data_IF_512009343047
#
_entry.id   IF_512009343047
#
_cell.length_a   1.000
_cell.length_b   1.000
_cell.length_c   1.000
_cell.angle_alpha   90.00
_cell.angle_beta   90.00
_cell.angle_gamma   90.00
#
_symmetry.space_group_name_H-M   'P 1'
#
loop_
_entity.id
_entity.type
_entity.pdbx_description
1 polymer ?
#
# COMPACT_ATOMS: atom_id res chain seq x y z
N UNK A 1 14.71 -15.35 24.82
CA UNK A 1 14.96 -16.69 25.06
C UNK A 1 14.18 -16.82 23.32
N UNK A 2 13.77 -16.02 23.00
CA UNK A 2 12.41 -16.51 21.43
C UNK A 2 13.61 -16.26 20.41
N UNK A 3 14.99 -15.70 20.79
CA UNK A 3 15.59 -15.20 19.26
C UNK A 3 15.98 -16.47 18.52
N UNK A 4 16.65 -17.20 18.76
CA UNK A 4 17.04 -18.52 18.40
C UNK A 4 16.37 -18.93 17.52
N UNK A 5 14.86 -19.47 18.28
CA UNK A 5 14.09 -19.72 17.54
C UNK A 5 13.28 -18.95 16.35
N UNK A 6 13.27 -17.72 16.76
CA UNK A 6 13.05 -16.26 15.78
C UNK A 6 13.76 -16.53 14.21
N UNK A 7 15.22 -16.53 14.47
CA UNK A 7 15.92 -16.38 13.42
C UNK A 7 15.82 -17.65 12.16
N UNK A 8 15.45 -19.02 13.38
CA UNK A 8 15.39 -20.36 12.52
C UNK A 8 13.90 -20.47 11.65
N UNK A 9 12.90 -19.78 12.78
CA UNK A 9 11.71 -19.88 12.02
C UNK A 9 10.66 -19.21 12.32
N UNK A 10 11.01 -17.69 10.86
CA UNK A 10 10.30 -16.67 11.32
C UNK A 10 9.25 -16.46 10.90
N UNK A 11 8.36 -17.92 10.21
CA UNK A 11 7.03 -17.54 10.30
C UNK A 11 5.98 -18.94 10.63
N UNK A 12 6.59 -18.28 11.82
CA UNK A 12 5.56 -19.93 12.70
C UNK A 12 4.84 -18.84 13.73
N UNK A 13 3.68 -19.17 13.75
CA UNK A 13 2.79 -17.89 14.62
C UNK A 13 2.93 -17.96 16.16
N UNK A 14 3.47 -19.09 17.24
CA UNK A 14 3.43 -19.32 18.02
C UNK A 14 4.83 -18.32 18.31
N UNK A 15 5.79 -18.57 17.61
CA UNK A 15 6.86 -17.97 18.16
C UNK A 15 6.17 -16.31 18.30
N UNK A 16 5.78 -15.48 17.13
CA UNK A 16 5.45 -13.77 17.03
C UNK A 16 4.62 -13.75 18.45
N UNK A 17 2.98 -15.00 18.54
CA UNK A 17 2.09 -14.80 19.67
C UNK A 17 2.99 -14.85 20.70
N UNK A 18 3.88 -15.92 21.36
CA UNK A 18 4.64 -16.08 22.70
C UNK A 18 5.63 -14.95 22.92
N UNK A 19 6.11 -14.14 21.84
CA UNK A 19 6.91 -12.25 22.04
C UNK A 19 5.66 -11.71 22.37
N UNK A 20 4.53 -11.62 21.34
CA UNK A 20 3.52 -10.26 22.06
C UNK A 20 2.78 -11.17 23.67
N UNK A 21 2.70 -11.97 23.85
CA UNK A 21 2.16 -12.39 25.65
C UNK A 21 3.43 -12.00 26.41
N UNK A 22 4.72 -12.02 26.15
CA UNK A 22 5.95 -11.58 27.02
C UNK A 22 5.79 -10.18 26.95
N UNK A 23 5.53 -9.37 25.84
CA UNK A 23 5.52 -7.56 25.76
C UNK A 23 4.18 -7.21 26.75
N UNK A 24 2.99 -7.87 26.79
CA UNK A 24 1.80 -8.14 27.66
C UNK A 24 1.89 -7.76 29.18
N UNK A 25 2.98 -9.02 29.37
CA UNK A 25 3.09 -9.44 31.19
C UNK A 25 4.65 -9.02 31.07
N UNK A 26 5.03 -8.21 31.14
CA UNK A 26 6.23 -7.06 31.59
C UNK A 26 6.12 -7.09 33.03
N UNK A 27 6.47 -7.27 34.18
CA UNK A 27 5.88 -6.83 35.51
C UNK A 27 6.14 -5.43 35.99
N UNK A 28 5.95 -4.57 36.47
CA UNK A 28 5.80 -3.75 36.78
C UNK A 28 7.70 -3.73 37.34
N UNK A 29 8.49 -2.67 36.41
CA UNK A 29 10.12 -2.74 36.73
C UNK A 29 11.00 -1.84 38.31
N UNK A 30 11.94 -2.10 38.97
CA UNK A 30 12.27 -1.49 39.96
C UNK A 30 12.37 -0.03 39.42
N UNK A 31 11.58 0.85 39.99
CA UNK A 31 11.90 2.23 39.86
C UNK A 31 13.11 2.92 40.26
N UNK A 32 14.38 2.99 39.39
CA UNK A 32 15.54 3.53 39.97
C UNK A 32 15.39 4.72 41.09
N UNK A 33 15.96 4.32 42.14
CA UNK A 33 16.10 5.59 42.99
C UNK A 33 16.69 6.89 42.72
N UNK A 34 15.76 7.43 42.60
CA UNK A 34 15.61 8.69 42.40
C UNK A 34 14.74 9.43 40.79
N UNK A 35 14.40 8.40 40.28
CA UNK A 35 13.73 8.16 39.11
C UNK A 35 12.24 8.37 39.42
N UNK A 36 11.19 9.41 38.80
CA UNK A 36 9.78 9.29 38.83
C UNK A 36 9.19 8.39 37.76
N UNK A 37 9.93 7.96 36.58
CA UNK A 37 9.35 7.07 35.66
C UNK A 37 9.58 5.54 35.61
N UNK A 38 8.55 4.97 36.37
CA UNK A 38 8.43 3.14 36.85
C UNK A 38 8.25 2.28 35.29
N UNK A 39 7.84 3.26 34.38
CA UNK A 39 7.47 3.20 32.98
C UNK A 39 9.02 2.99 32.13
N UNK A 40 9.76 3.06 32.51
CA UNK A 40 11.19 3.57 31.50
C UNK A 40 12.00 1.97 30.98
N UNK A 41 11.83 0.93 31.78
CA UNK A 41 12.25 -0.36 31.92
C UNK A 41 11.01 -1.42 30.80
N UNK A 42 9.65 -0.56 30.68
CA UNK A 42 8.83 -1.17 29.79
C UNK A 42 8.73 -0.44 28.66
N UNK A 43 9.33 0.76 28.60
CA UNK A 43 9.69 1.78 27.33
C UNK A 43 10.63 0.83 26.49
N UNK A 44 11.60 0.12 27.25
CA UNK A 44 13.22 -0.10 26.91
C UNK A 44 12.83 -1.48 26.09
N UNK A 45 12.16 -2.09 26.65
CA UNK A 45 11.77 -3.69 26.32
C UNK A 45 10.55 -3.62 24.84
N UNK A 46 9.78 -2.74 24.92
CA UNK A 46 8.97 -2.19 23.76
C UNK A 46 10.04 -2.10 22.15
N UNK A 47 10.80 -1.00 22.78
CA UNK A 47 12.03 -0.81 21.69
C UNK A 47 12.74 -1.82 21.42
N UNK A 48 13.08 -2.25 21.86
CA UNK A 48 14.16 -3.38 21.66
C UNK A 48 13.15 -4.35 20.77
N UNK A 49 11.88 -5.16 21.03
CA UNK A 49 11.33 -5.90 20.23
C UNK A 49 10.89 -4.89 19.06
N UNK A 50 10.91 -3.43 18.99
CA UNK A 50 10.21 -2.95 17.45
C UNK A 50 12.00 -2.61 16.88
N UNK A 51 12.83 -2.93 17.30
CA UNK A 51 14.25 -2.87 16.53
C UNK A 51 14.84 -4.64 16.15
N UNK A 52 14.21 -5.76 17.03
CA UNK A 52 14.23 -7.23 16.20
C UNK A 52 13.01 -7.22 15.14
N UNK A 53 11.85 -6.49 15.16
CA UNK A 53 10.96 -6.33 13.62
C UNK A 53 11.43 -5.78 12.70
N UNK A 54 12.46 -4.53 12.97
CA UNK A 54 13.01 -4.29 11.81
C UNK A 54 14.23 -4.80 11.21
N UNK A 55 14.84 -5.29 12.57
CA UNK A 55 15.86 -6.69 11.62
C UNK A 55 15.20 -8.06 11.08
N UNK A 56 14.51 -7.98 11.43
CA UNK A 56 13.31 -9.84 10.69
C UNK A 56 12.90 -8.60 9.18
N UNK A 57 12.39 -8.09 9.31
CA UNK A 57 12.21 -7.16 8.17
C UNK A 57 13.04 -6.63 6.84
N UNK A 58 14.35 -6.61 7.51
CA UNK A 58 15.75 -6.08 6.87
C UNK A 58 16.16 -7.40 5.87
N UNK A 59 15.95 -8.77 6.55
CA UNK A 59 16.02 -9.92 6.37
C UNK A 59 14.97 -10.87 5.09
N UNK A 60 13.79 -10.23 5.67
CA UNK A 60 12.36 -10.81 4.90
C UNK A 60 11.44 -9.76 4.52
N UNK A 61 11.70 -8.63 3.92
CA UNK A 61 10.42 -7.41 3.34
C UNK A 61 9.29 -7.98 3.42
N UNK A 62 8.75 -9.03 3.36
CA UNK A 62 7.68 -9.36 3.04
C UNK A 62 6.88 -10.75 4.13
N UNK A 63 7.99 -10.53 5.09
CA UNK A 63 7.24 -11.28 6.35
C UNK A 63 6.09 -10.41 7.03
N UNK A 64 4.68 -11.59 6.27
CA UNK A 64 3.66 -10.76 7.06
C UNK A 64 3.63 -10.56 8.86
N UNK A 65 3.79 -12.01 9.27
CA UNK A 65 4.12 -11.64 10.60
C UNK A 65 4.81 -10.71 11.70
N UNK A 66 5.98 -10.28 10.94
CA UNK A 66 7.04 -9.33 11.37
C UNK A 66 6.06 -7.97 11.20
N UNK A 67 5.45 -7.79 9.93
CA UNK A 67 4.85 -6.70 9.71
C UNK A 67 3.35 -6.28 11.08
N UNK A 68 2.75 -7.42 10.78
CA UNK A 68 1.36 -7.44 12.18
C UNK A 68 1.82 -7.20 13.11
N UNK A 69 3.17 -7.98 13.71
CA UNK A 69 3.56 -7.87 15.18
C UNK A 69 4.10 -5.95 15.35
N UNK A 70 4.71 -5.68 14.06
CA UNK A 70 5.09 -3.98 14.26
C UNK A 70 3.92 -3.56 14.29
N UNK A 71 2.52 -3.52 13.94
CA UNK A 71 1.17 -2.68 13.68
C UNK A 71 0.64 -2.85 15.70
N UNK A 72 1.06 -4.15 15.93
CA UNK A 72 0.69 -4.29 17.38
C UNK A 72 2.27 -3.47 18.06
N UNK A 73 3.21 -3.75 18.16
CA UNK A 73 3.81 -3.05 18.89
C UNK A 73 3.74 -1.24 18.64
N UNK A 74 3.58 -0.68 17.51
CA UNK A 74 3.57 0.15 17.69
C UNK A 74 1.87 1.41 18.01
N UNK A 75 0.99 0.19 18.38
CA UNK A 75 0.20 0.60 18.65
C UNK A 75 -0.43 0.30 20.53
N UNK A 76 0.73 -0.22 20.83
CA UNK A 76 0.77 -0.48 22.28
C UNK A 76 1.83 0.30 23.07
N UNK A 77 2.95 0.21 22.71
CA UNK A 77 4.41 0.71 23.10
C UNK A 77 4.00 1.74 24.16
N UNK A 78 4.36 2.10 25.47
CA UNK A 78 3.55 3.31 25.92
C UNK A 78 4.08 4.56 25.42
N UNK A 79 5.30 5.31 25.11
CA UNK A 79 5.54 6.03 23.88
C UNK A 79 5.67 5.29 22.82
N UNK A 80 4.59 5.94 21.80
CA UNK A 80 4.61 5.59 20.45
C UNK A 80 5.76 6.83 19.54
N UNK A 81 6.68 5.92 18.54
CA UNK A 81 7.35 7.25 17.46
C UNK A 81 5.92 8.35 17.23
N UNK A 82 5.90 8.78 16.69
CA UNK A 82 5.54 10.13 15.81
C UNK A 82 5.10 9.24 14.94
N UNK A 83 3.61 9.41 14.26
CA UNK A 83 3.37 9.03 12.94
C UNK A 83 3.94 9.04 11.53
N UNK A 84 5.10 10.23 11.84
CA UNK A 84 5.63 10.60 10.68
C UNK A 84 6.94 10.06 10.52
N UNK A 85 7.55 8.99 11.67
CA UNK A 85 8.67 8.30 11.59
C UNK A 85 8.01 7.28 11.10
N UNK A 86 6.89 6.80 10.98
CA UNK A 86 6.68 5.22 10.82
C UNK A 86 5.83 5.24 9.20
N UNK A 87 5.92 6.57 8.47
CA UNK A 87 5.52 6.89 7.32
C UNK A 87 7.42 7.04 6.37
N UNK A 88 8.00 7.93 7.23
CA UNK A 88 9.42 7.80 7.12
C UNK A 88 10.11 6.35 6.76
N UNK A 89 9.95 5.40 7.55
CA UNK A 89 9.86 3.84 7.48
C UNK A 89 9.44 3.28 6.57
N UNK A 90 8.01 3.40 6.31
CA UNK A 90 7.93 3.08 5.18
C UNK A 90 8.26 3.15 4.03
N UNK A 91 8.78 4.54 3.71
CA UNK A 91 9.11 5.22 2.40
C UNK A 91 10.46 4.59 2.01
N UNK A 92 11.06 4.67 3.31
CA UNK A 92 12.48 3.61 3.04
C UNK A 92 12.73 2.59 2.72
N UNK A 93 11.35 1.83 3.32
CA UNK A 93 11.18 0.64 2.70
C UNK A 93 10.40 0.08 1.04
N UNK A 94 9.91 1.02 0.64
CA UNK A 94 9.62 1.46 -0.77
C UNK A 94 10.52 1.45 -1.74
N UNK A 95 11.39 2.73 -1.08
CA UNK A 95 12.46 2.77 -2.18
C UNK A 95 13.39 2.32 -2.27
N UNK A 96 13.61 1.48 -1.15
CA UNK A 96 15.15 0.29 -1.02
C UNK A 96 14.36 -0.83 -2.11
N UNK A 97 13.29 -1.20 -2.45
CA UNK A 97 12.42 -2.22 -3.08
C UNK A 97 10.98 -1.95 -3.30
N UNK A 98 10.85 -1.38 -4.77
CA UNK A 98 9.53 -0.55 -4.74
C UNK A 98 8.19 -1.96 -5.15
N UNK A 99 8.67 -3.44 -4.99
CA UNK A 99 8.17 -4.77 -5.53
C UNK A 99 7.58 -4.80 -3.70
N UNK A 100 7.98 -4.56 -2.98
CA UNK A 100 7.01 -4.66 -1.27
C UNK A 100 5.77 -4.11 -1.07
N UNK A 101 5.16 -5.26 -1.40
CA UNK A 101 3.63 -4.61 -1.29
C UNK A 101 3.37 -4.30 0.54
N UNK A 102 4.27 -4.91 1.14
CA UNK A 102 3.80 -4.95 2.62
C UNK A 102 3.84 -3.57 3.07
N UNK A 103 5.33 -2.89 2.67
CA UNK A 103 5.38 -1.92 2.93
C UNK A 103 4.29 -0.88 2.34
N UNK A 104 3.98 -0.66 1.04
CA UNK A 104 3.23 0.02 0.55
C UNK A 104 1.18 -0.16 1.28
N UNK A 105 1.14 -1.35 2.06
CA UNK A 105 -0.11 -1.49 2.16
C UNK A 105 0.26 -1.22 3.78
N UNK A 106 1.43 -0.80 4.32
CA UNK A 106 1.38 -0.57 6.21
C UNK A 106 1.42 0.69 6.15
N UNK A 107 2.24 1.71 4.52
CA UNK A 107 1.80 3.04 4.28
C UNK A 107 0.43 3.63 4.06
N UNK A 108 -0.76 2.62 3.61
CA UNK A 108 -1.96 3.28 3.53
C UNK A 108 -2.11 3.05 4.57
N UNK A 109 -2.22 1.80 5.10
CA UNK A 109 -3.33 2.12 6.79
C UNK A 109 -2.90 3.22 8.00
N UNK A 110 -1.23 3.85 7.72
CA UNK A 110 -1.15 4.93 8.73
C UNK A 110 -1.51 6.17 7.67
N UNK A 111 -1.38 6.50 6.58
CA UNK A 111 -1.99 7.19 5.89
C UNK A 111 -3.75 7.69 6.09
N UNK A 112 -4.56 6.42 5.90
CA UNK A 112 -5.90 6.36 6.35
C UNK A 112 -6.55 6.71 7.83
N UNK A 113 -5.49 6.19 8.94
CA UNK A 113 -5.08 6.68 10.30
C UNK A 113 -4.85 7.97 10.91
N UNK A 114 -4.44 8.63 9.98
CA UNK A 114 -3.87 10.06 10.23
C UNK A 114 -5.03 11.35 9.41
N UNK A 115 -5.69 10.59 8.03
CA UNK A 115 -6.61 11.72 7.37
C UNK A 115 -7.86 11.38 8.12
N UNK A 116 -8.26 10.17 8.83
CA UNK A 116 -9.42 9.87 9.49
C UNK A 116 -8.96 10.66 11.49
N UNK A 117 -7.97 11.09 11.41
CA UNK A 117 -7.58 11.70 12.45
C UNK A 117 -7.61 13.33 13.02
N UNK A 118 -7.41 13.66 11.16
CA UNK A 118 -7.44 15.28 10.94
C UNK A 118 -5.80 15.53 11.35
N UNK A 119 -4.93 14.61 11.72
CA UNK A 119 -3.79 15.17 11.98
C UNK A 119 -2.51 14.80 10.74
N UNK A 120 -3.14 15.13 9.52
CA UNK A 120 -2.46 15.43 7.95
C UNK A 120 -3.46 15.79 7.08
N UNK A 121 -2.97 16.67 6.76
CA UNK A 121 -3.90 17.42 5.44
C UNK A 121 -3.76 16.39 4.43
N UNK A 122 -4.67 15.76 3.96
CA UNK A 122 -5.35 14.51 3.10
C UNK A 122 -4.94 14.83 1.57
N UNK A 123 -5.00 16.36 1.41
CA UNK A 123 -5.18 17.07 0.00
C UNK A 123 -3.63 17.34 -0.27
N UNK A 124 -3.02 17.51 0.29
CA UNK A 124 -1.32 17.69 0.28
C UNK A 124 -0.57 16.39 0.33
N UNK A 125 -0.97 15.59 1.34
CA UNK A 125 -0.13 14.56 1.32
C UNK A 125 -0.58 13.26 -0.05
N UNK A 126 -1.75 13.44 -0.32
CA UNK A 126 -1.53 12.72 -1.39
C UNK A 126 -1.37 13.26 -2.96
N UNK A 127 -1.35 14.47 -3.16
CA UNK A 127 -0.03 15.01 -3.84
C UNK A 127 1.40 14.19 -3.93
N UNK A 128 1.75 14.78 -2.58
CA UNK A 128 2.84 13.71 -2.27
C UNK A 128 3.19 12.22 -2.73
N UNK A 129 1.89 11.77 -2.37
CA UNK A 129 2.01 9.85 -2.55
C UNK A 129 1.91 9.83 -4.25
N UNK A 130 1.35 10.62 -4.90
CA UNK A 130 1.15 10.39 -6.43
C UNK A 130 2.42 10.44 -6.89
N UNK A 131 3.43 11.39 -6.70
CA UNK A 131 4.41 11.66 -7.25
C UNK A 131 5.15 10.66 -6.84
N UNK A 132 5.34 10.18 -5.78
CA UNK A 132 5.84 8.81 -4.64
C UNK A 132 5.64 7.57 -6.01
N UNK A 133 4.37 7.38 -6.24
CA UNK A 133 4.07 6.34 -6.89
C UNK A 133 4.05 6.59 -8.04
N UNK A 134 3.69 7.42 -8.66
CA UNK A 134 4.73 7.93 -10.15
C UNK A 134 6.14 7.32 -10.60
N UNK A 135 6.44 8.10 -9.42
CA UNK A 135 8.03 7.68 -9.14
C UNK A 135 8.00 5.78 -9.62
N UNK A 136 7.67 5.33 -8.63
CA UNK A 136 7.56 3.77 -8.71
C UNK A 136 7.25 2.90 -10.35
N UNK A 137 6.16 3.76 -10.63
CA UNK A 137 5.51 3.21 -11.78
C UNK A 137 6.73 3.46 -13.09
N UNK A 138 7.61 4.30 -13.08
CA UNK A 138 8.21 4.21 -14.48
C UNK A 138 9.57 4.07 -14.22
N UNK A 139 9.95 3.28 -12.86
CA UNK A 139 11.37 2.16 -12.43
C UNK A 139 10.77 1.37 -12.28
N UNK A 140 9.51 0.67 -12.14
CA UNK A 140 9.07 -0.85 -12.72
C UNK A 140 7.63 -0.92 -13.09
N UNK A 141 6.91 -0.54 -14.14
CA UNK A 141 5.21 -0.62 -14.88
C UNK A 141 4.88 -2.17 -14.68
N UNK A 142 5.65 -3.33 -14.66
CA UNK A 142 5.35 -4.64 -14.39
C UNK A 142 5.45 -5.05 -12.96
N UNK A 143 5.52 -4.19 -11.99
CA UNK A 143 5.57 -4.56 -10.51
C UNK A 143 3.71 -4.01 -9.98
N UNK A 144 2.75 -5.23 -9.94
CA UNK A 144 1.44 -5.29 -9.12
C UNK A 144 1.54 -4.29 -8.17
N UNK A 145 2.53 -4.21 -6.55
CA UNK A 145 1.95 -3.75 -5.71
C UNK A 145 2.15 -2.25 -6.22
N UNK A 146 2.61 -1.77 -6.94
CA UNK A 146 2.25 0.23 -7.22
C UNK A 146 1.23 0.31 -7.76
N UNK A 147 0.86 -0.80 -8.65
CA UNK A 147 -1.07 -0.63 -9.59
C UNK A 147 -1.89 -0.55 -8.43
N UNK A 148 -1.75 -1.41 -7.59
CA UNK A 148 -3.11 -1.78 -6.47
C UNK A 148 -2.44 -0.81 -5.35
N UNK A 149 -1.35 0.03 -5.23
CA UNK A 149 -1.58 1.32 -4.07
C UNK A 149 -1.63 2.17 -4.87
N UNK A 150 -2.02 2.23 -6.10
CA UNK A 150 -2.13 3.60 -7.15
C UNK A 150 -3.44 3.58 -7.23
N UNK A 151 -4.28 2.36 -7.62
CA UNK A 151 -5.59 2.34 -7.59
C UNK A 151 -6.49 2.79 -5.95
N UNK A 152 -5.73 2.01 -4.99
CA UNK A 152 -6.18 2.44 -3.83
C UNK A 152 -6.13 3.95 -3.34
N UNK A 153 -4.73 4.93 -4.10
CA UNK A 153 -5.17 6.32 -3.67
C UNK A 153 -5.70 6.96 -4.31
N UNK A 154 -6.42 6.57 -5.81
CA UNK A 154 -7.50 7.32 -6.50
C UNK A 154 -8.91 6.97 -5.69
N UNK A 155 -9.09 5.92 -5.33
CA UNK A 155 -10.07 5.79 -5.23
C UNK A 155 -11.41 5.65 -5.79
N UNK A 156 -12.32 4.94 -5.20
CA UNK A 156 -13.92 5.05 -5.75
C UNK A 156 -14.22 6.19 -6.48
N UNK A 157 -14.52 7.34 -5.33
CA UNK A 157 -15.06 8.40 -5.57
C UNK A 157 -14.20 9.87 -6.03
N UNK A 158 -13.18 9.50 -6.81
CA UNK A 158 -11.84 10.26 -7.26
C UNK A 158 -12.71 11.38 -8.14
N UNK A 159 -11.80 12.67 -7.83
CA UNK A 159 -12.64 13.67 -8.68
C UNK A 159 -12.10 13.52 -10.36
N UNK A 160 -12.94 14.07 -11.37
CA UNK A 160 -12.81 14.00 -12.77
C UNK A 160 -11.28 14.69 -12.95
N UNK A 161 -11.21 15.60 -12.64
CA UNK A 161 -9.58 16.17 -12.42
C UNK A 161 -8.30 15.15 -12.11
N UNK A 162 -8.61 13.97 -11.15
CA UNK A 162 -7.46 13.67 -10.96
C UNK A 162 -7.80 12.43 -11.79
N UNK A 163 -8.74 11.82 -12.17
CA UNK A 163 -8.99 10.70 -13.23
C UNK A 163 -8.34 10.98 -14.86
N UNK A 164 -8.59 12.53 -15.36
CA UNK A 164 -7.96 12.47 -16.14
C UNK A 164 -6.87 12.94 -16.30
N UNK A 165 -5.74 13.70 -15.15
CA UNK A 165 -4.51 13.99 -14.88
C UNK A 165 -3.84 12.58 -15.04
N UNK A 166 -4.06 11.29 -14.01
CA UNK A 166 -3.54 10.23 -14.18
C UNK A 166 -3.95 9.02 -15.33
N UNK A 167 -4.72 9.23 -16.09
CA UNK A 167 -5.16 8.72 -17.60
C UNK A 167 -3.59 9.25 -18.26
N UNK A 168 -3.69 10.80 -18.14
CA UNK A 168 -2.76 11.07 -19.45
C UNK A 168 -1.04 10.42 -18.89
N UNK A 169 -1.11 10.40 -17.78
CA UNK A 169 0.22 10.14 -16.87
C UNK A 169 0.50 8.44 -17.62
N UNK A 170 -0.39 7.90 -17.39
CA UNK A 170 -0.59 6.35 -17.62
C UNK A 170 -0.47 6.20 -19.05
N UNK A 171 -0.98 6.98 -19.91
CA UNK A 171 -1.15 6.99 -21.59
C UNK A 171 0.38 7.45 -21.79
N UNK A 172 1.35 8.57 -21.58
CA UNK A 172 2.48 8.60 -21.37
C UNK A 172 3.25 7.37 -21.68
N UNK A 173 2.99 7.13 -20.39
CA UNK A 173 4.16 4.95 -19.63
C UNK A 173 3.49 4.02 -20.48
N UNK A 174 2.41 4.19 -21.24
CA UNK A 174 2.25 3.15 -22.00
C UNK A 174 2.56 3.26 -23.18
N UNK A 175 3.04 4.39 -23.89
CA UNK A 175 3.63 5.25 -25.02
C UNK A 175 5.02 4.58 -25.01
N UNK A 176 5.67 4.06 -24.42
CA UNK A 176 7.17 3.84 -23.95
C UNK A 176 7.15 2.23 -23.53
N UNK A 177 6.03 1.93 -23.19
CA UNK A 177 5.81 0.83 -22.31
C UNK A 177 4.67 -0.45 -23.19
N UNK A 178 4.33 -0.29 -24.41
CA UNK A 178 3.19 -0.67 -25.00
C UNK A 178 2.69 -2.33 -24.33
N UNK A 179 3.72 -3.06 -23.90
CA UNK A 179 3.27 -4.44 -23.51
C UNK A 179 2.74 -4.54 -21.93
N UNK A 180 3.46 -3.36 -21.59
CA UNK A 180 2.63 -3.04 -19.94
C UNK A 180 1.08 -3.65 -19.59
N UNK A 181 0.81 -4.73 -19.53
CA UNK A 181 -0.92 -5.27 -18.66
C UNK A 181 -1.35 -4.39 -18.16
N UNK A 182 -0.19 -3.94 -17.10
CA UNK A 182 -0.79 -2.87 -15.84
C UNK A 182 -1.41 -1.30 -16.55
N UNK A 183 -0.49 -1.13 -17.22
CA UNK A 183 -0.89 0.31 -17.77
C UNK A 183 -2.51 0.15 -18.50
N UNK A 184 -2.45 -0.98 -19.03
CA UNK A 184 -3.52 -0.94 -20.03
C UNK A 184 -4.95 -1.73 -19.00
N UNK A 185 -4.72 -2.23 -18.20
CA UNK A 185 -5.80 -2.40 -16.94
C UNK A 185 -6.44 -1.26 -15.93
N UNK A 186 -5.02 -0.38 -15.90
CA UNK A 186 -5.36 0.89 -15.18
C UNK A 186 -5.99 1.91 -16.38
N UNK A 187 -5.88 2.08 -17.21
CA UNK A 187 -6.33 3.12 -18.56
C UNK A 187 -8.13 2.07 -18.22
N UNK A 188 -8.31 1.02 -18.95
CA UNK A 188 -9.97 0.55 -18.70
C UNK A 188 -10.37 0.81 -17.77
N UNK A 189 -9.79 0.61 -16.37
CA UNK A 189 -10.44 0.96 -15.33
C UNK A 189 -10.96 2.11 -14.83
N UNK A 190 -9.86 3.13 -14.81
CA UNK A 190 -10.53 4.73 -14.79
C UNK A 190 -11.17 5.56 -16.20
N UNK A 191 -11.30 4.89 -17.27
CA UNK A 191 -12.00 4.98 -18.12
C UNK A 191 -13.05 5.17 -18.02
N UNK A 192 -13.46 3.83 -17.12
CA UNK A 192 -14.82 3.55 -17.11
C UNK A 192 -15.31 3.96 -15.80
N UNK A 193 -14.52 4.58 -15.32
CA UNK A 193 -15.06 5.29 -13.53
C UNK A 193 -15.23 6.75 -14.16
N UNK A 194 -14.61 7.30 -15.16
CA UNK A 194 -15.36 8.44 -15.82
C UNK A 194 -16.27 8.60 -16.71
N UNK A 195 -16.75 7.11 -17.21
CA UNK A 195 -17.71 6.98 -18.27
C UNK A 195 -19.10 6.50 -16.53
N UNK A 196 -19.05 6.16 -15.62
CA UNK A 196 -19.77 5.62 -14.78
C UNK A 196 -20.34 6.93 -13.95
N UNK A 197 -19.18 7.92 -13.48
CA UNK A 197 -18.76 8.76 -12.47
C UNK A 197 -19.64 10.06 -13.34
N UNK A 198 -18.98 10.14 -14.43
CA UNK A 198 -18.77 11.65 -15.59
C UNK A 198 -19.52 11.93 -16.93
N UNK A 199 -20.63 11.00 -17.10
CA UNK A 199 -21.44 10.35 -18.68
C UNK A 199 -21.34 11.81 -19.30
N UNK A 200 -22.01 12.77 -18.65
CA UNK A 200 -22.67 13.95 -19.09
C UNK A 200 -21.30 14.78 -19.23
N UNK A 201 -20.75 14.83 -19.10
CA UNK A 201 -19.02 15.92 -19.10
C UNK A 201 -18.48 14.72 -20.01
N UNK A 202 -18.18 13.78 -20.28
CA UNK A 202 -17.00 12.79 -20.97
C UNK A 202 -17.86 12.94 -22.39
N UNK A 203 -17.07 12.45 -23.37
CA UNK A 203 -17.57 11.65 -24.93
C UNK A 203 -17.94 10.02 -24.22
N UNK A 204 -18.79 9.76 -23.72
CA UNK A 204 -18.74 8.25 -23.28
C UNK A 204 -18.57 7.33 -24.40
N UNK A 205 -19.20 7.28 -25.68
CA UNK A 205 -19.10 6.55 -26.60
C UNK A 205 -17.76 6.58 -27.31
N UNK A 206 -16.97 7.40 -27.29
CA UNK A 206 -15.60 7.97 -27.56
C UNK A 206 -14.39 6.74 -26.41
N UNK A 207 -14.86 7.07 -25.12
CA UNK A 207 -14.07 6.64 -23.87
C UNK A 207 -14.29 4.85 -24.26
N UNK A 208 -15.46 4.42 -24.13
CA UNK A 208 -16.36 3.06 -24.69
C UNK A 208 -15.17 2.30 -25.45
N UNK A 209 -15.29 2.78 -26.90
CA UNK A 209 -14.67 2.51 -27.94
C UNK A 209 -12.96 2.19 -27.58
N UNK A 210 -12.47 3.42 -27.11
CA UNK A 210 -10.97 3.37 -26.39
C UNK A 210 -10.98 2.49 -25.87
N UNK A 211 -11.63 1.90 -24.52
CA UNK A 211 -11.81 0.73 -23.62
C UNK A 211 -11.24 -0.32 -24.34
N UNK A 212 -12.75 -0.88 -25.24
CA UNK A 212 -13.04 -2.24 -26.24
C UNK A 212 -11.21 -2.30 -27.01
N UNK A 213 -10.50 -1.12 -27.37
CA UNK A 213 -9.29 -1.55 -28.07
C UNK A 213 -8.26 -1.92 -27.55
N UNK A 214 -8.13 -1.49 -25.87
CA UNK A 214 -7.41 -1.42 -24.57
C UNK A 214 -7.65 -3.08 -24.48
N UNK A 215 -8.63 -3.39 -24.04
CA UNK A 215 -9.40 -4.75 -23.38
C UNK A 215 -8.78 -5.75 -24.75
N UNK A 216 -8.59 -5.77 -25.80
CA UNK A 216 -8.73 -6.49 -27.17
C UNK A 216 -7.19 -6.73 -27.32
N UNK A 217 -6.16 -5.65 -26.63
CA UNK A 217 -4.59 -5.95 -26.77
C UNK A 217 -4.45 -6.67 -25.53
N UNK A 218 -5.20 -6.42 -24.64
CA UNK A 218 -4.70 -7.23 -23.10
C UNK A 218 -5.50 -8.48 -23.00
N UNK A 219 -6.13 -9.08 -23.72
CA UNK A 219 -6.34 -10.64 -24.48
C UNK A 219 -5.65 -11.33 -24.91
N UNK A 220 -4.69 -10.79 -25.90
CA UNK A 220 -3.42 -11.04 -26.47
C UNK A 220 -2.11 -11.04 -25.30
N UNK A 221 -1.84 -9.84 -24.64
CA UNK A 221 -0.75 -9.88 -23.33
C UNK A 221 -1.33 -10.73 -22.28
N UNK A 222 -1.94 -10.80 -22.01
CA UNK A 222 -2.55 -11.87 -20.86
C UNK A 222 -4.03 -12.74 -21.33
N UNK A 223 -3.42 -13.47 -22.08
CA UNK A 223 -4.56 -14.73 -22.29
C UNK A 223 -5.32 -15.65 -21.53
N UNK A 224 -4.66 -15.78 -20.36
CA UNK A 224 -5.41 -16.27 -18.71
C UNK A 224 -6.26 -15.77 -18.16
N UNK A 225 -6.44 -14.32 -18.57
CA UNK A 225 -7.67 -13.39 -18.68
C UNK A 225 -8.65 -12.73 -19.29
N UNK A 226 -8.33 -13.52 -20.48
CA UNK A 226 -9.65 -13.14 -21.39
C UNK A 226 -10.51 -13.42 -21.40
N UNK A 227 -11.26 -14.12 -20.70
CA UNK A 227 -12.79 -14.05 -20.06
C UNK A 227 -13.10 -13.14 -19.63
N UNK A 228 -12.47 -12.90 -18.62
CA UNK A 228 -12.45 -11.28 -17.59
C UNK A 228 -12.57 -10.23 -18.40
N UNK A 229 -11.76 -10.49 -19.55
CA UNK A 229 -11.58 -9.06 -20.12
C UNK A 229 -13.10 -8.91 -21.22
N UNK A 230 -13.33 -9.93 -21.93
CA UNK A 230 -14.89 -10.23 -22.07
C UNK A 230 -15.67 -9.61 -21.53
N UNK A 231 -16.01 -10.87 -20.58
CA UNK A 231 -16.98 -9.79 -19.25
C UNK A 231 -17.36 -8.19 -19.34
N UNK A 232 -15.52 -7.49 -19.38
CA UNK A 232 -15.82 -6.24 -19.17
C UNK A 232 -16.54 -5.18 -20.38
N UNK A 233 -15.61 -6.28 -21.69
CA UNK A 233 -16.59 -5.21 -23.08
C UNK A 233 -17.99 -5.21 -22.50
N UNK A 234 -18.63 -6.69 -22.53
CA UNK A 234 -20.13 -7.28 -22.26
C UNK A 234 -20.75 -5.81 -21.35
N UNK A 235 -20.31 -5.58 -20.02
CA UNK A 235 -20.49 -4.50 -19.18
C UNK A 235 -20.56 -3.10 -19.62
N UNK A 236 -19.93 -3.03 -20.78
CA UNK A 236 -19.46 -1.17 -21.27
C UNK A 236 -20.67 -1.39 -22.48
N UNK A 237 -20.97 -2.58 -23.15
CA UNK A 237 -22.21 -1.85 -24.24
C UNK A 237 -24.15 -2.24 -23.42
N UNK A 238 -23.69 -2.39 -21.83
CA UNK A 238 -25.09 -2.73 -21.23
C UNK A 238 -25.68 -1.20 -21.00
N UNK A 239 -24.37 -0.63 -20.80
CA UNK A 239 -24.68 0.82 -20.12
C UNK A 239 -25.33 1.93 -20.97
N UNK A 240 -25.44 1.30 -22.24
CA UNK A 240 -26.02 1.67 -23.88
C UNK A 240 -27.72 1.94 -23.97
N UNK A 241 -28.62 1.37 -22.81
CA UNK A 241 -29.73 0.89 -23.02
C UNK A 241 -30.56 1.44 -21.97
#
# INVERSE_FOLDING_TARGET
MTMGALKTHPKVYWIWNHRRWCLENIPSGPAPAGEEDANGWKQAAWQKDLFVVEQMLNKDPRNFHAWDYRRYILSQIPKPPLPKTELAYTKAKIVSNFSNFSAWHQRSKILLSLWSSGNLDESKSKENEFKLITDAMYTDPHDQSVWIYHRWLVGNNSTRKVLEREISVISDLLAEQPDSKWCLESLVHYKRMLINSYKDAVDAQALTDECHALLLQLSEIDPMRSRRYKDIMSQLNNHDV
#
